data_IF_587978774748
#
_entry.id   IF_587978774748
#
_cell.length_a   1.000
_cell.length_b   1.000
_cell.length_c   1.000
_cell.angle_alpha   90.00
_cell.angle_beta   90.00
_cell.angle_gamma   90.00
#
_symmetry.space_group_name_H-M   'P 1'
#
loop_
_entity.id
_entity.type
_entity.pdbx_description
1 polymer ?
#
# COMPACT_ATOMS: atom_id res chain seq x y z
N UNK A 1 51.80 -38.68 30.19
CA UNK A 1 51.56 -37.25 30.50
C UNK A 1 50.52 -37.53 28.70
N UNK A 2 49.22 -37.20 28.88
CA UNK A 2 47.99 -36.92 28.24
C UNK A 2 47.76 -35.37 28.07
N UNK A 3 47.73 -35.12 26.90
CA UNK A 3 47.90 -33.86 26.50
C UNK A 3 46.42 -33.16 26.82
N UNK A 4 46.60 -31.82 27.75
CA UNK A 4 45.10 -31.14 28.08
C UNK A 4 44.80 -30.19 27.25
N UNK A 5 45.47 -29.92 26.05
CA UNK A 5 45.24 -28.75 25.29
C UNK A 5 44.38 -28.87 24.03
N UNK A 6 44.10 -30.35 23.79
CA UNK A 6 42.67 -30.58 22.99
C UNK A 6 41.43 -30.19 22.80
N UNK A 7 40.76 -29.93 24.06
CA UNK A 7 39.95 -29.74 24.65
C UNK A 7 39.36 -28.45 24.77
N UNK A 8 39.92 -27.18 24.19
CA UNK A 8 40.03 -26.15 24.32
C UNK A 8 39.42 -25.68 22.89
N UNK A 9 40.58 -25.93 21.61
CA UNK A 9 40.37 -25.67 20.55
C UNK A 9 38.85 -26.21 20.17
N UNK A 10 38.41 -27.26 20.55
CA UNK A 10 36.96 -27.79 19.99
C UNK A 10 35.72 -26.62 20.55
N UNK A 11 36.17 -26.07 21.69
CA UNK A 11 35.05 -24.82 22.12
C UNK A 11 35.15 -23.72 21.26
N UNK A 12 36.28 -23.24 21.10
CA UNK A 12 36.59 -21.92 20.19
C UNK A 12 35.53 -22.27 18.86
N UNK A 13 36.29 -23.72 18.12
CA UNK A 13 35.38 -23.71 16.48
C UNK A 13 33.85 -23.77 16.42
N UNK A 14 33.38 -24.17 18.08
CA UNK A 14 32.10 -24.57 17.49
C UNK A 14 31.56 -23.12 18.28
N UNK A 15 31.92 -22.06 19.00
CA UNK A 15 31.48 -20.91 19.36
C UNK A 15 31.55 -20.12 18.19
N UNK A 16 32.87 -20.08 17.37
CA UNK A 16 32.99 -19.38 15.85
C UNK A 16 32.00 -19.72 14.70
N UNK A 17 31.81 -21.36 14.75
CA UNK A 17 30.63 -21.54 14.24
C UNK A 17 29.40 -21.13 14.11
N UNK A 18 29.32 -21.14 15.39
CA UNK A 18 27.69 -20.31 16.10
C UNK A 18 27.35 -19.16 15.51
N UNK A 19 28.78 -18.21 16.11
CA UNK A 19 28.95 -16.77 15.31
C UNK A 19 28.40 -16.54 13.52
N UNK A 20 29.22 -17.51 13.34
CA UNK A 20 29.21 -17.02 11.52
C UNK A 20 27.78 -17.62 11.22
N UNK A 21 27.23 -18.61 11.79
CA UNK A 21 26.04 -18.71 11.38
C UNK A 21 24.23 -18.30 11.84
N UNK A 22 24.89 -16.91 12.84
CA UNK A 22 24.32 -16.47 13.53
C UNK A 22 24.60 -14.96 12.17
N UNK A 23 25.50 -14.60 11.72
CA UNK A 23 25.64 -13.54 10.72
C UNK A 23 25.20 -14.32 8.99
N UNK A 24 24.72 -15.45 8.92
CA UNK A 24 24.02 -15.93 7.61
C UNK A 24 22.90 -15.84 7.43
N UNK A 25 21.56 -15.47 8.79
CA UNK A 25 20.59 -15.23 8.54
C UNK A 25 20.44 -13.50 7.85
N UNK A 26 21.09 -13.06 7.67
CA UNK A 26 21.12 -11.48 7.46
C UNK A 26 21.00 -10.77 5.94
N UNK A 27 20.68 -11.64 5.15
CA UNK A 27 20.44 -11.70 3.81
C UNK A 27 19.07 -10.15 3.29
N UNK A 28 19.14 -9.43 3.12
CA UNK A 28 18.16 -8.66 3.18
C UNK A 28 17.05 -9.48 2.32
N UNK A 29 15.69 -9.54 1.94
CA UNK A 29 14.99 -10.63 1.72
C UNK A 29 14.66 -9.79 0.55
N UNK A 30 14.79 -9.92 -0.73
CA UNK A 30 14.50 -9.11 -1.67
C UNK A 30 13.48 -9.54 -2.27
N UNK A 31 12.67 -8.65 -1.41
CA UNK A 31 11.22 -8.50 -2.11
C UNK A 31 10.62 -8.30 -3.73
N UNK A 32 10.44 -8.95 -4.94
CA UNK A 32 10.16 -8.47 -6.36
C UNK A 32 9.04 -7.65 -6.18
N UNK A 33 9.60 -5.95 -5.98
CA UNK A 33 8.81 -4.82 -6.29
C UNK A 33 7.77 -4.86 -7.91
N UNK A 34 6.11 -4.52 -7.58
CA UNK A 34 5.98 -4.34 -8.63
C UNK A 34 6.19 -2.87 -9.92
N UNK A 35 6.48 -3.82 -10.94
CA UNK A 35 6.67 -2.14 -11.86
C UNK A 35 5.48 -1.76 -12.98
N UNK A 36 4.93 -0.32 -12.35
CA UNK A 36 3.93 -0.32 -12.91
C UNK A 36 3.33 0.91 -13.76
N UNK A 37 2.80 0.89 -14.33
CA UNK A 37 2.50 1.97 -15.75
C UNK A 37 1.12 1.87 -15.39
N UNK A 38 0.71 3.46 -15.69
CA UNK A 38 -0.54 3.85 -16.15
C UNK A 38 -0.61 4.43 -17.34
N UNK A 39 -1.86 4.49 -18.25
CA UNK A 39 -2.46 4.99 -19.53
C UNK A 39 -4.14 5.14 -19.58
N UNK A 40 -4.42 6.07 -19.80
CA UNK A 40 -5.85 6.72 -19.97
C UNK A 40 -6.18 7.96 -20.68
N UNK A 41 -7.44 7.74 -21.05
CA UNK A 41 -7.98 8.86 -21.94
C UNK A 41 -9.16 9.27 -20.98
N UNK A 42 -8.77 10.70 -21.37
CA UNK A 42 -10.07 11.07 -20.10
C UNK A 42 -11.51 11.69 -20.95
N UNK A 43 -12.05 11.21 -20.58
CA UNK A 43 -13.81 11.21 -21.40
C UNK A 43 -13.86 12.57 -21.81
N UNK A 44 -13.58 13.52 -21.38
CA UNK A 44 -13.95 15.57 -21.65
C UNK A 44 -12.53 16.10 -21.70
N UNK A 45 -11.68 16.12 -22.50
CA UNK A 45 -10.47 16.76 -22.52
C UNK A 45 -10.71 18.37 -22.25
N UNK A 46 -11.55 19.02 -22.14
CA UNK A 46 -11.73 20.55 -21.67
C UNK A 46 -11.77 20.61 -20.19
N UNK A 47 -12.31 19.38 -19.39
CA UNK A 47 -12.54 19.69 -18.14
C UNK A 47 -11.35 18.62 -17.12
N UNK A 48 -10.93 17.82 -17.95
CA UNK A 48 -9.96 16.84 -17.59
C UNK A 48 -8.60 17.78 -16.94
N UNK A 49 -7.88 18.37 -15.78
CA UNK A 49 -7.07 18.36 -15.20
C UNK A 49 -6.78 16.94 -14.77
N UNK A 50 -4.99 17.09 -14.67
CA UNK A 50 -4.63 15.18 -14.60
C UNK A 50 -4.45 16.06 -13.08
N UNK A 51 -4.90 14.77 -12.83
CA UNK A 51 -4.82 14.77 -10.67
C UNK A 51 -3.80 13.08 -11.00
N UNK A 52 -2.96 13.09 -10.08
CA UNK A 52 -1.97 12.02 -10.07
C UNK A 52 -3.04 10.59 -9.12
N UNK A 53 -2.97 10.19 -9.51
CA UNK A 53 -4.61 8.82 -8.85
C UNK A 53 -5.58 8.79 -9.77
N UNK A 54 -5.74 9.50 -10.23
CA UNK A 54 -7.70 9.82 -10.86
C UNK A 54 -7.17 10.49 -12.94
N UNK A 55 -8.30 9.51 -13.49
CA UNK A 55 -8.76 9.78 -14.56
C UNK A 55 -10.16 9.59 -15.09
N UNK A 56 -10.39 10.38 -15.62
CA UNK A 56 -11.57 10.99 -15.81
C UNK A 56 -12.53 10.53 -14.51
N UNK A 57 -13.71 9.65 -14.35
CA UNK A 57 -14.43 9.02 -13.41
C UNK A 57 -13.71 8.14 -12.50
N UNK A 58 -12.60 7.54 -13.21
CA UNK A 58 -12.06 6.24 -12.16
C UNK A 58 -10.98 7.01 -11.34
N UNK A 59 -10.45 6.39 -10.35
CA UNK A 59 -9.07 6.69 -9.37
C UNK A 59 -8.51 5.32 -9.13
N UNK A 60 -7.48 5.33 -8.90
CA UNK A 60 -6.06 4.57 -8.38
C UNK A 60 -5.52 4.79 -7.44
N UNK A 61 -4.50 3.73 -6.83
CA UNK A 61 -3.50 4.21 -5.89
C UNK A 61 -2.59 3.03 -5.91
N UNK A 62 -1.25 3.27 -5.59
CA UNK A 62 -0.22 2.16 -5.78
C UNK A 62 0.94 2.28 -4.92
N UNK A 63 1.24 1.48 -3.58
CA UNK A 63 1.56 1.24 -2.24
C UNK A 63 2.18 0.58 -2.56
N UNK A 64 3.79 0.69 -1.93
CA UNK A 64 4.95 -0.11 -1.52
C UNK A 64 4.97 -0.35 -0.27
N UNK A 65 4.87 -1.11 0.54
CA UNK A 65 5.49 -1.53 2.09
C UNK A 65 6.49 -2.24 2.13
N UNK A 66 7.23 -2.87 3.51
CA UNK A 66 8.26 -3.70 3.45
C UNK A 66 7.65 -4.95 3.38
N UNK A 67 6.29 -5.44 3.13
CA UNK A 67 5.75 -6.94 3.24
C UNK A 67 4.98 -7.17 2.07
N UNK A 68 4.13 -6.00 1.35
CA UNK A 68 3.30 -6.23 0.18
C UNK A 68 3.60 -4.52 -0.17
N UNK A 69 3.21 -4.98 -1.76
CA UNK A 69 2.74 -4.28 -3.01
C UNK A 69 1.17 -4.07 -3.12
N UNK A 70 0.45 -2.84 -3.02
CA UNK A 70 -0.88 -2.76 -3.05
C UNK A 70 -1.08 -1.93 -4.14
N UNK A 71 -2.20 -2.10 -4.79
CA UNK A 71 -2.90 -1.10 -6.31
C UNK A 71 -4.18 -1.59 -5.84
N UNK A 72 -4.94 -0.46 -6.01
CA UNK A 72 -6.48 -0.87 -5.86
C UNK A 72 -6.77 0.34 -6.96
N UNK A 73 -8.09 -0.08 -7.71
CA UNK A 73 -8.49 0.30 -8.93
C UNK A 73 -10.41 0.73 -8.17
N UNK A 74 -10.81 2.25 -8.59
CA UNK A 74 -12.00 2.52 -8.36
C UNK A 74 -12.49 2.99 -9.41
N UNK A 75 -14.01 3.13 -10.24
CA UNK A 75 -14.28 2.88 -10.81
C UNK A 75 -15.56 4.20 -10.31
N UNK A 76 -15.52 5.43 -10.95
CA UNK A 76 -16.90 6.18 -10.27
C UNK A 76 -17.81 6.13 -11.04
N UNK A 77 -19.31 6.02 -10.55
CA UNK A 77 -20.46 5.60 -11.33
C UNK A 77 -20.54 6.76 -11.88
N UNK A 78 -20.94 7.01 -13.05
CA UNK A 78 -20.88 8.32 -13.76
C UNK A 78 -22.56 8.45 -13.91
N UNK A 79 -23.44 8.25 -13.50
CA UNK A 79 -24.90 8.38 -12.77
C UNK A 79 -25.08 9.53 -11.70
N UNK A 80 -24.19 9.54 -10.97
CA UNK A 80 -24.04 10.53 -9.96
C UNK A 80 -24.19 11.95 -10.41
N UNK A 81 -23.46 12.00 -11.36
CA UNK A 81 -23.63 13.62 -11.94
C UNK A 81 -24.71 13.80 -11.91
N UNK A 82 -26.16 13.10 -12.27
CA UNK A 82 -27.35 13.59 -12.48
C UNK A 82 -27.79 14.41 -10.95
N UNK A 83 -27.09 13.97 -10.08
CA UNK A 83 -27.90 14.31 -8.63
C UNK A 83 -26.46 15.35 -8.12
N UNK A 84 -25.51 16.21 -8.81
CA UNK A 84 -24.77 17.12 -8.53
C UNK A 84 -22.99 16.48 -8.03
N UNK A 85 -23.03 15.17 -7.95
CA UNK A 85 -22.08 14.58 -6.76
C UNK A 85 -20.67 14.39 -8.33
N UNK A 86 -19.93 14.66 -8.16
CA UNK A 86 -19.10 14.11 -8.49
C UNK A 86 -18.30 13.01 -8.72
N UNK A 87 -18.63 11.68 -9.40
CA UNK A 87 -18.40 10.57 -9.40
C UNK A 87 -16.46 9.80 -9.55
N UNK A 88 -15.98 11.11 -10.13
CA UNK A 88 -14.23 10.72 -9.63
C UNK A 88 -13.42 11.45 -8.60
N UNK A 89 -14.33 12.29 -7.74
CA UNK A 89 -13.56 12.89 -6.60
C UNK A 89 -14.70 11.48 -4.95
N UNK A 90 -15.35 11.07 -6.01
CA UNK A 90 -15.62 9.88 -4.73
C UNK A 90 -14.76 8.97 -4.95
N UNK A 91 -14.31 8.44 -5.96
CA UNK A 91 -13.67 7.20 -6.41
C UNK A 91 -12.09 7.44 -6.11
N UNK A 92 -11.77 9.26 -5.86
CA UNK A 92 -10.06 9.93 -5.65
C UNK A 92 -10.07 9.33 -4.11
N UNK A 93 -10.90 10.11 -3.43
CA UNK A 93 -10.81 10.04 -2.07
C UNK A 93 -10.80 8.92 -1.24
N UNK A 94 -11.58 7.79 -2.05
CA UNK A 94 -11.46 6.40 -1.66
C UNK A 94 -10.28 5.74 -1.74
N UNK A 95 -9.37 5.97 -2.29
CA UNK A 95 -8.12 5.54 -3.12
C UNK A 95 -7.15 6.04 -2.26
N UNK A 96 -7.22 7.26 -2.15
CA UNK A 96 -6.00 7.66 -1.02
C UNK A 96 -6.46 7.63 0.48
N UNK A 97 -7.60 7.30 0.73
CA UNK A 97 -7.73 6.87 2.02
C UNK A 97 -7.15 5.39 2.03
N UNK A 98 -7.32 4.59 1.19
CA UNK A 98 -7.13 3.70 1.04
C UNK A 98 -5.42 3.39 1.14
N UNK A 99 -4.82 4.25 0.11
CA UNK A 99 -3.04 4.33 0.32
C UNK A 99 -2.94 4.88 1.52
N UNK A 100 -3.36 5.87 2.12
CA UNK A 100 -2.94 6.13 3.67
C UNK A 100 -2.97 5.00 4.41
N UNK A 101 -3.87 4.72 4.62
CA UNK A 101 -4.03 3.28 5.32
C UNK A 101 -3.16 1.89 5.12
N UNK A 102 -2.70 1.90 3.80
CA UNK A 102 -1.57 0.79 3.78
C UNK A 102 -0.31 1.07 4.41
N UNK A 103 -0.35 2.40 4.44
CA UNK A 103 1.19 3.58 4.22
C UNK A 103 1.29 3.40 5.92
N UNK A 104 0.07 3.92 6.11
CA UNK A 104 0.18 3.99 8.10
C UNK A 104 -0.04 3.34 8.83
N UNK A 105 -1.24 2.48 8.62
CA UNK A 105 -1.87 1.76 9.46
C UNK A 105 -1.39 -0.03 9.40
N UNK A 106 -1.65 -0.73 10.63
CA UNK A 106 -1.37 -2.16 10.32
C UNK A 106 -2.26 -2.87 9.27
N UNK A 107 -2.13 -2.57 7.73
CA UNK A 107 -2.53 -3.54 7.01
C UNK A 107 -2.27 -4.64 6.79
N UNK A 108 -3.67 -5.88 6.92
CA UNK A 108 -3.21 -6.98 6.28
C UNK A 108 -3.58 -7.07 5.06
N UNK A 109 -2.52 -7.29 3.78
CA UNK A 109 -2.37 -7.93 2.91
C UNK A 109 -3.35 -8.86 2.58
N UNK A 110 -3.49 -10.00 3.12
CA UNK A 110 -4.68 -11.56 3.13
C UNK A 110 -5.66 -10.96 3.40
N UNK A 111 -6.44 -9.75 3.42
CA UNK A 111 -7.36 -9.00 4.17
C UNK A 111 -7.66 -7.78 3.16
N UNK A 112 -8.14 -8.22 1.96
CA UNK A 112 -7.90 -6.81 1.45
C UNK A 112 -9.20 -6.08 1.40
N UNK A 113 -10.40 -6.76 1.48
CA UNK A 113 -12.05 -6.33 2.03
C UNK A 113 -11.97 -4.98 3.10
N UNK A 114 -10.94 -5.30 4.19
CA UNK A 114 -10.97 -4.54 5.33
C UNK A 114 -10.33 -3.10 5.21
N UNK A 115 -9.81 -3.22 3.98
CA UNK A 115 -8.54 -1.88 3.74
C UNK A 115 -9.97 -1.19 3.11
N UNK A 116 -10.52 -1.82 1.98
CA UNK A 116 -11.52 -1.04 1.08
C UNK A 116 -12.87 -0.60 2.51
N UNK A 117 -13.07 -1.56 3.67
CA UNK A 117 -14.46 -0.89 4.26
C UNK A 117 -13.81 0.17 5.33
N UNK A 118 -12.68 0.24 5.76
CA UNK A 118 -11.95 1.07 6.86
C UNK A 118 -11.65 2.28 5.86
N UNK A 119 -11.23 2.02 4.68
CA UNK A 119 -11.34 3.18 3.76
C UNK A 119 -12.45 4.14 3.03
N UNK A 120 -13.25 3.50 2.71
CA UNK A 120 -14.84 4.12 2.93
C UNK A 120 -15.47 4.31 3.87
N UNK A 121 -15.13 3.63 5.31
CA UNK A 121 -15.64 4.81 6.53
C UNK A 121 -15.24 5.48 7.07
N UNK A 122 -13.96 5.86 6.57
CA UNK A 122 -12.79 7.43 6.52
C UNK A 122 -13.75 8.41 5.60
N UNK A 123 -14.20 7.82 4.25
CA UNK A 123 -15.07 8.89 3.59
C UNK A 123 -15.77 9.06 4.17
N UNK A 124 -17.20 8.36 4.61
CA UNK A 124 -18.29 8.59 5.50
C UNK A 124 -18.00 9.59 6.54
N UNK A 125 -17.00 9.30 7.42
CA UNK A 125 -16.81 10.01 8.26
C UNK A 125 -16.62 11.76 7.95
N UNK A 126 -15.70 11.88 6.58
CA UNK A 126 -15.44 12.78 6.11
C UNK A 126 -16.10 13.50 5.14
N UNK A 127 -17.49 13.00 5.33
CA UNK A 127 -18.50 13.77 3.98
C UNK A 127 -18.90 15.13 4.39
N UNK A 128 -18.88 15.66 5.64
CA UNK A 128 -19.46 16.88 5.88
C UNK A 128 -18.71 17.84 4.77
N UNK A 129 -17.69 17.85 4.27
CA UNK A 129 -17.37 18.40 3.13
C UNK A 129 -17.18 18.27 1.83
N UNK A 130 -18.05 17.50 1.39
CA UNK A 130 -17.71 16.57 -0.02
C UNK A 130 -19.14 17.06 -0.39
N UNK A 131 -20.77 16.87 0.13
CA UNK A 131 -21.70 17.06 -0.58
C UNK A 131 -22.49 18.31 0.35
N UNK A 132 -21.84 19.43 -0.90
CA UNK A 132 -22.40 21.01 -0.59
C UNK A 132 -23.53 21.49 -0.02
N UNK A 133 -23.12 21.53 1.62
CA UNK A 133 -23.66 22.39 2.44
C UNK A 133 -22.71 22.09 3.95
N UNK A 134 -22.19 23.59 4.01
CA UNK A 134 -21.45 24.29 5.18
C UNK A 134 -22.07 25.75 4.72
N UNK A 135 -23.21 26.62 5.66
CA UNK A 135 -23.22 28.12 6.13
C UNK A 135 -23.64 28.21 4.75
#
# INVERSE_FOLDING_TARGET
MRSWTTRWLSRALHQNWQAASATAENKPRTYSRFISVVSGFPKNLAQSKYKPGKMGDDAWFIANTKTADVLGVADGVGGWRSYGIDPGEFAMVLMRNCERLVKFSRFDPIKPVNLIASGFRELQDNRKCILGKCG
#
